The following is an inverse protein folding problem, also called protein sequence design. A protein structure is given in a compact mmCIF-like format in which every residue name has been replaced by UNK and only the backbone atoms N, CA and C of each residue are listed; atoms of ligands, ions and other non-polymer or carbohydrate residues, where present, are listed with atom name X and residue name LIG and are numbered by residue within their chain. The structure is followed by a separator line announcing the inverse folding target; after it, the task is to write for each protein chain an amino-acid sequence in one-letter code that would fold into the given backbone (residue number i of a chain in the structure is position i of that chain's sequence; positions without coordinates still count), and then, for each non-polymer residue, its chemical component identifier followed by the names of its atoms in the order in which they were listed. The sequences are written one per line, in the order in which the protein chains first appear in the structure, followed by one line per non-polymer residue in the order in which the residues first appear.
data_IF_776859643584
#
_entry.id   IF_776859643584
#
_cell.length_a   1.000
_cell.length_b   1.000
_cell.length_c   1.000
_cell.angle_alpha   90.00
_cell.angle_beta   90.00
_cell.angle_gamma   90.00
#
_symmetry.space_group_name_H-M   'P 1'
#
loop_
_entity.id
_entity.type
_entity.pdbx_description
1 polymer ?
#
# COMPACT_ATOMS: atom_id res chain seq x y z
N UNK A 1 22.46 1.27 -12.46
CA UNK A 1 23.16 0.60 -11.05
C UNK A 1 22.48 2.24 -10.43
N UNK A 2 21.77 1.65 -9.98
CA UNK A 2 20.67 3.29 -9.54
C UNK A 2 20.58 3.69 -7.71
N UNK A 3 21.76 4.18 -7.15
CA UNK A 3 21.99 4.10 -6.05
C UNK A 3 21.04 5.16 -5.73
N UNK A 4 19.86 4.51 -4.60
CA UNK A 4 18.95 5.27 -4.14
C UNK A 4 19.61 5.42 -2.94
N UNK A 5 19.98 6.25 -3.03
CA UNK A 5 20.25 7.54 -1.43
C UNK A 5 19.46 8.32 -1.78
N UNK A 6 18.31 8.08 -0.87
CA UNK A 6 16.99 8.71 -0.43
C UNK A 6 17.76 9.35 1.18
N UNK A 7 17.94 10.37 0.85
CA UNK A 7 17.81 11.23 2.56
C UNK A 7 16.97 10.84 3.32
N UNK A 8 16.56 10.07 4.06
CA UNK A 8 15.53 9.73 4.95
C UNK A 8 16.75 9.26 6.13
N UNK A 9 17.09 10.23 7.15
CA UNK A 9 17.96 10.17 8.49
C UNK A 9 16.46 9.51 9.59
N UNK A 10 16.92 8.53 9.46
CA UNK A 10 15.94 6.80 10.68
C UNK A 10 15.05 6.42 9.57
N UNK A 11 15.94 5.33 9.06
CA UNK A 11 15.14 3.96 8.63
C UNK A 11 15.32 3.08 9.80
N UNK A 12 14.24 2.46 9.88
CA UNK A 12 14.53 1.33 10.94
C UNK A 12 15.47 0.35 10.36
N UNK A 13 16.35 -0.51 11.31
CA UNK A 13 17.61 -1.26 10.85
C UNK A 13 16.65 -2.85 10.35
N UNK A 14 16.75 -3.01 8.73
CA UNK A 14 16.26 -3.91 8.43
C UNK A 14 17.06 -5.73 7.98
N UNK A 15 16.85 -6.20 8.86
CA UNK A 15 17.69 -7.25 8.84
C UNK A 15 17.20 -8.26 7.13
N UNK A 16 17.99 -9.00 7.17
CA UNK A 16 17.77 -9.83 5.68
C UNK A 16 16.72 -10.96 5.84
N UNK A 17 15.57 -11.65 5.47
CA UNK A 17 14.85 -13.01 5.81
C UNK A 17 16.52 -14.18 5.79
N UNK A 18 15.65 -15.12 7.16
CA UNK A 18 16.26 -16.27 7.37
C UNK A 18 15.50 -17.27 6.36
N UNK A 19 16.21 -18.19 6.21
CA UNK A 19 15.58 -19.60 5.23
C UNK A 19 14.26 -19.98 5.55
N UNK A 20 14.12 -20.22 6.82
CA UNK A 20 12.66 -20.54 7.30
C UNK A 20 11.55 -19.30 7.25
N UNK A 21 12.18 -18.10 7.01
CA UNK A 21 11.18 -17.63 6.11
C UNK A 21 10.77 -17.54 4.67
N UNK A 22 11.88 -17.85 4.27
CA UNK A 22 12.01 -17.76 2.92
C UNK A 22 11.02 -19.41 2.48
N UNK A 23 11.73 -20.31 3.34
CA UNK A 23 10.78 -21.62 3.48
C UNK A 23 9.58 -21.40 3.37
N UNK A 24 8.95 -20.92 4.65
CA UNK A 24 7.52 -20.60 4.81
C UNK A 24 6.42 -20.07 3.82
N UNK A 25 7.58 -18.66 3.19
CA UNK A 25 7.34 -18.08 2.51
C UNK A 25 6.56 -18.91 0.76
N UNK A 26 7.47 -19.65 0.28
CA UNK A 26 7.88 -20.74 -0.79
C UNK A 26 6.68 -21.70 -0.38
N UNK A 27 6.43 -22.28 0.39
CA UNK A 27 4.97 -23.32 1.37
C UNK A 27 3.89 -22.87 1.15
N UNK A 28 3.74 -21.09 1.05
CA UNK A 28 2.71 -20.32 0.99
C UNK A 28 2.14 -20.02 -0.67
N UNK A 29 3.35 -20.58 -1.45
CA UNK A 29 2.85 -20.39 -2.51
C UNK A 29 3.61 -19.14 -3.70
N UNK A 30 4.24 -18.42 -2.31
CA UNK A 30 4.95 -17.04 -2.88
C UNK A 30 5.84 -17.11 -4.00
N UNK A 31 6.37 -16.46 -5.17
CA UNK A 31 7.36 -16.75 -6.33
C UNK A 31 8.11 -16.04 -5.69
N UNK A 32 8.98 -16.78 -6.26
CA UNK A 32 10.43 -16.21 -5.92
C UNK A 32 10.91 -14.42 -6.29
N UNK A 33 10.98 -14.30 -7.60
CA UNK A 33 10.63 -12.84 -7.61
C UNK A 33 9.54 -12.10 -6.87
N UNK A 34 8.99 -12.27 -6.44
CA UNK A 34 7.82 -11.81 -5.51
C UNK A 34 8.21 -11.63 -3.85
N UNK A 35 9.31 -12.45 -3.65
CA UNK A 35 10.02 -12.20 -2.48
C UNK A 35 11.69 -11.59 -2.72
N UNK A 36 12.34 -11.33 -4.29
CA UNK A 36 13.11 -10.58 -4.69
C UNK A 36 13.06 -8.92 -4.72
N UNK A 37 12.03 -9.20 -5.88
CA UNK A 37 11.83 -8.02 -6.53
C UNK A 37 10.72 -7.29 -6.49
N UNK A 38 10.34 -5.85 -7.03
CA UNK A 38 11.20 -5.26 -6.66
C UNK A 38 12.17 -4.72 -6.20
N UNK A 39 12.23 -4.92 -4.65
CA UNK A 39 13.16 -5.14 -3.84
C UNK A 39 12.85 -5.92 -2.72
N UNK A 40 13.93 -6.43 -1.86
CA UNK A 40 13.67 -7.42 -1.71
C UNK A 40 12.81 -7.39 0.13
N UNK A 41 11.79 -8.40 0.34
CA UNK A 41 11.20 -8.39 1.46
C UNK A 41 12.20 -8.35 2.58
N UNK A 42 12.36 -7.76 3.48
CA UNK A 42 13.26 -7.29 4.95
C UNK A 42 12.41 -7.93 5.94
N UNK A 43 13.33 -8.53 6.90
CA UNK A 43 12.75 -8.49 8.39
C UNK A 43 13.08 -7.56 9.27
N UNK A 44 12.13 -7.35 10.20
CA UNK A 44 12.30 -6.41 10.99
C UNK A 44 11.57 -7.27 12.47
N UNK A 45 11.57 -6.32 13.42
CA UNK A 45 11.56 -7.47 15.03
C UNK A 45 10.76 -5.41 15.55
N UNK A 46 9.89 -6.12 16.45
CA UNK A 46 8.96 -4.71 16.86
C UNK A 46 7.81 -4.58 17.28
N UNK A 47 7.01 -3.70 17.19
CA UNK A 47 5.62 -4.07 17.57
C UNK A 47 4.40 -2.55 16.87
N UNK A 48 3.41 -3.00 16.76
CA UNK A 48 2.64 -2.10 15.87
C UNK A 48 1.91 -1.01 17.55
N UNK A 49 2.50 -0.19 17.56
CA UNK A 49 1.79 1.26 18.13
C UNK A 49 0.26 1.32 18.27
N UNK A 50 -0.60 2.00 18.84
CA UNK A 50 -1.90 2.37 18.69
C UNK A 50 -2.25 3.49 17.27
N UNK A 51 -1.10 4.31 17.09
CA UNK A 51 -1.28 5.11 15.93
C UNK A 51 -1.00 4.13 14.63
N UNK A 52 -1.08 2.97 14.60
CA UNK A 52 -0.56 2.02 13.56
C UNK A 52 0.44 2.41 13.17
N UNK A 53 1.93 2.84 13.92
CA UNK A 53 2.73 2.93 13.47
C UNK A 53 3.61 1.84 13.75
N UNK A 54 4.80 1.52 12.97
CA UNK A 54 5.92 0.25 13.28
C UNK A 54 7.20 1.19 14.88
N UNK A 55 6.92 0.19 16.12
CA UNK A 55 7.90 0.49 16.74
C UNK A 55 9.01 -0.82 16.96
N UNK A 56 10.21 -0.40 16.20
CA UNK A 56 11.36 -1.22 16.66
C UNK A 56 11.72 -1.66 17.88
N UNK A 57 11.49 -3.14 17.96
CA UNK A 57 11.89 -3.60 19.36
C UNK A 57 12.82 -5.00 19.05
N UNK A 58 14.33 -5.03 19.15
CA UNK A 58 14.77 -6.47 18.96
C UNK A 58 14.16 -7.40 19.49
N UNK A 59 13.45 -7.68 20.57
CA UNK A 59 12.75 -8.52 21.47
C UNK A 59 11.50 -9.04 21.01
N UNK A 60 10.99 -7.91 19.78
CA UNK A 60 9.54 -7.92 19.44
C UNK A 60 9.43 -9.67 18.29
N UNK A 61 8.51 -9.45 18.29
CA UNK A 61 7.84 -10.06 16.86
C UNK A 61 8.34 -10.05 15.41
N UNK A 62 8.86 -10.99 14.60
CA UNK A 62 9.50 -10.96 13.69
C UNK A 62 8.06 -10.26 12.08
N UNK A 63 8.66 -9.52 11.52
CA UNK A 63 7.40 -8.30 10.95
C UNK A 63 8.22 -8.54 8.81
N UNK A 64 7.61 -8.70 8.06
CA UNK A 64 8.25 -8.23 7.21
C UNK A 64 7.65 -7.24 6.42
N UNK A 65 9.29 -6.63 5.94
CA UNK A 65 9.23 -5.19 5.75
C UNK A 65 9.30 -5.05 4.29
N UNK A 66 8.34 -4.16 3.84
CA UNK A 66 8.41 -3.38 1.93
C UNK A 66 8.86 -2.40 1.87
N UNK A 67 9.36 -1.94 1.41
CA UNK A 67 10.02 -0.41 1.28
C UNK A 67 8.96 0.17 0.40
N UNK A 68 8.35 1.08 0.47
CA UNK A 68 7.69 1.99 -0.70
C UNK A 68 8.42 2.80 -0.64
N UNK A 69 7.97 4.10 -1.61
CA UNK A 69 8.77 5.36 -1.74
C UNK A 69 9.04 6.54 -0.42
N UNK A 70 8.05 6.75 -0.02
CA UNK A 70 7.76 7.59 0.97
C UNK A 70 7.86 6.85 2.47
N UNK A 71 7.72 4.79 2.80
CA UNK A 71 7.04 4.65 3.71
C UNK A 71 8.02 2.93 3.38
N UNK A 72 7.78 2.70 5.24
CA UNK A 72 8.26 1.30 5.18
C UNK A 72 7.01 0.50 6.12
N UNK A 73 6.21 -0.38 4.80
CA UNK A 73 5.01 -1.04 5.13
C UNK A 73 5.83 -2.06 6.13
N UNK A 74 5.16 -2.98 7.20
CA UNK A 74 5.29 -4.10 8.20
C UNK A 74 4.09 -4.56 8.06
N UNK A 75 4.29 -5.79 7.76
CA UNK A 75 2.98 -6.92 8.15
C UNK A 75 3.47 -8.50 8.85
N UNK A 76 2.55 -8.66 9.94
CA UNK A 76 3.23 -10.14 10.67
C UNK A 76 2.46 -10.76 10.24
N UNK A 77 2.55 -11.62 9.16
CA UNK A 77 1.81 -12.99 8.81
C UNK A 77 1.22 -14.04 9.64
N UNK A 78 1.24 -14.43 11.01
CA UNK A 78 0.95 -14.98 12.13
C UNK A 78 -1.04 -14.22 12.49
N UNK A 79 -0.37 -13.08 12.66
CA UNK A 79 -1.80 -12.20 12.46
C UNK A 79 -2.50 -11.36 11.95
N UNK A 80 -1.93 -11.13 10.52
CA UNK A 80 -2.73 -10.38 9.75
C UNK A 80 -2.35 -8.90 9.66
N UNK A 81 -1.79 -8.70 10.98
CA UNK A 81 -1.36 -6.66 11.70
C UNK A 81 -0.45 -6.35 10.04
N UNK A 82 -0.44 -5.16 9.97
CA UNK A 82 -0.10 -4.27 9.34
C UNK A 82 0.42 -3.21 9.93
N UNK A 83 1.35 -2.20 9.55
CA UNK A 83 2.32 -1.36 10.40
C UNK A 83 2.75 -0.54 8.98
N UNK A 84 3.13 0.62 9.45
CA UNK A 84 3.65 1.71 8.70
C UNK A 84 5.05 2.38 9.38
N UNK A 85 5.87 3.25 8.82
CA UNK A 85 7.05 3.59 9.32
C UNK A 85 6.52 4.89 9.84
N UNK A 86 6.28 5.63 8.41
CA UNK A 86 5.75 7.01 8.94
C UNK A 86 4.28 7.67 9.25
N UNK A 87 3.75 6.57 8.69
CA UNK A 87 2.16 6.65 8.20
C UNK A 87 1.67 7.56 6.76
N UNK A 88 2.73 7.32 5.78
CA UNK A 88 2.64 8.32 4.35
C UNK A 88 2.06 7.13 3.56
N UNK A 89 2.24 5.98 3.58
CA UNK A 89 1.64 5.09 2.58
C UNK A 89 -0.14 4.97 3.08
N UNK A 90 -0.60 4.58 2.19
CA UNK A 90 -2.10 4.55 2.44
C UNK A 90 -2.62 2.90 2.16
N UNK A 91 -1.74 2.14 1.10
CA UNK A 91 -1.60 1.00 0.35
C UNK A 91 0.26 0.34 0.39
N UNK A 92 0.04 -1.20 0.18
CA UNK A 92 1.50 -1.77 -0.40
C UNK A 92 1.50 -1.76 -1.73
N UNK A 93 2.47 -1.67 -2.08
CA UNK A 93 2.43 -1.76 -3.81
C UNK A 93 1.72 -0.15 -4.15
N UNK A 94 1.91 1.00 -3.94
CA UNK A 94 1.51 1.95 -4.35
C UNK A 94 2.08 2.09 -5.62
N UNK A 95 3.25 2.23 -5.72
CA UNK A 95 4.35 2.55 -7.86
C UNK A 95 2.99 1.78 -8.61
N UNK A 96 2.30 0.41 -8.47
CA UNK A 96 1.68 -0.04 -9.33
C UNK A 96 0.21 1.01 -9.76
N UNK A 97 -0.20 2.10 -8.91
CA UNK A 97 -0.99 3.18 -9.40
C UNK A 97 -0.76 3.89 -10.36
N UNK A 98 0.74 4.56 -10.38
CA UNK A 98 0.96 5.60 -11.47
C UNK A 98 1.75 4.94 -12.55
N UNK A 99 1.63 3.22 -12.22
CA UNK A 99 2.20 2.94 -14.19
C UNK A 99 0.83 2.51 -14.76
N UNK A 100 0.89 3.72 -15.99
CA UNK A 100 -0.30 3.47 -17.15
C UNK A 100 -0.07 2.13 -17.43
N UNK A 101 0.80 1.17 -17.65
CA UNK A 101 1.19 0.29 -18.47
C UNK A 101 0.06 -0.60 -18.14
N UNK A 102 -0.23 -0.96 -16.46
CA UNK A 102 -1.09 -1.31 -15.92
C UNK A 102 -2.18 -1.26 -15.93
N UNK A 103 -3.08 -0.54 -16.81
CA UNK A 103 -4.40 -0.11 -17.10
C UNK A 103 -4.59 -0.69 -18.64
N UNK A 104 -3.44 -0.55 -19.22
CA UNK A 104 -3.68 -1.04 -20.93
C UNK A 104 -4.05 -2.55 -21.36
N UNK A 105 -4.87 -2.56 -22.48
CA UNK A 105 -5.49 -3.71 -23.05
C UNK A 105 -6.37 -4.62 -21.72
N UNK A 106 -7.49 -3.70 -21.45
CA UNK A 106 -7.87 -4.36 -20.62
C UNK A 106 -7.44 -4.86 -19.19
N UNK A 107 -6.14 -3.98 -18.69
CA UNK A 107 -5.97 -4.63 -17.30
C UNK A 107 -6.82 -3.46 -15.84
N UNK A 108 -6.47 -4.01 -15.09
CA UNK A 108 -7.25 -4.05 -13.88
C UNK A 108 -6.25 -3.60 -13.04
N UNK A 109 -6.56 -2.69 -11.99
CA UNK A 109 -5.88 -2.52 -10.59
C UNK A 109 -6.10 -3.50 -9.73
N UNK A 110 -5.63 -4.47 -9.00
CA UNK A 110 -5.82 -5.24 -8.24
C UNK A 110 -5.90 -5.21 -6.72
N UNK A 111 -6.89 -5.39 -6.21
CA UNK A 111 -6.80 -4.57 -5.01
C UNK A 111 -6.82 -6.11 -4.03
N UNK A 112 -6.09 -6.44 -3.13
CA UNK A 112 -5.71 -7.85 -2.43
C UNK A 112 -6.85 -7.24 -0.87
N UNK A 113 -6.98 -8.86 -0.40
CA UNK A 113 -7.50 -8.45 0.95
C UNK A 113 -6.43 -8.42 2.02
N UNK A 114 -5.23 -9.09 1.62
CA UNK A 114 -4.05 -9.40 2.77
C UNK A 114 -2.61 -8.94 1.94
N UNK A 115 -1.72 -9.54 2.56
CA UNK A 115 -0.22 -9.03 1.46
C UNK A 115 -0.14 -10.31 0.95
N UNK A 116 -0.40 -11.57 1.54
CA UNK A 116 -0.01 -12.75 1.38
C UNK A 116 -0.32 -13.28 -0.09
N UNK A 117 -2.01 -12.84 -0.49
CA UNK A 117 -2.52 -12.78 -1.61
C UNK A 117 -1.80 -12.03 -2.43
N UNK A 118 -1.35 -10.88 -1.79
CA UNK A 118 -1.04 -10.25 -2.59
C UNK A 118 0.76 -10.41 -3.55
N UNK A 119 1.54 -11.04 -2.06
CA UNK A 119 2.63 -11.98 -2.47
C UNK A 119 2.52 -12.97 -3.97
N UNK A 120 1.35 -13.94 -3.71
CA UNK A 120 1.14 -14.87 -4.64
C UNK A 120 1.05 -14.82 -6.07
N UNK A 121 0.41 -13.18 -6.10
CA UNK A 121 0.29 -12.84 -6.91
C UNK A 121 1.39 -12.00 -7.97
N UNK A 122 2.44 -12.28 -7.40
CA UNK A 122 3.50 -11.47 -8.00
C UNK A 122 3.89 -9.81 -7.34
N UNK A 123 2.89 -9.82 -6.51
CA UNK A 123 2.50 -8.10 -6.61
C UNK A 123 2.04 -7.18 -7.30
N UNK A 124 1.68 -7.74 -8.33
CA UNK A 124 0.37 -7.31 -9.27
C UNK A 124 -0.43 -6.39 -8.25
N UNK A 125 -0.63 -5.31 -8.16
CA UNK A 125 -1.61 -5.00 -7.46
C UNK A 125 -1.35 -4.17 -6.02
N UNK A 126 -2.45 -3.44 -5.57
CA UNK A 126 -2.23 -3.41 -3.54
C UNK A 126 -3.00 -3.67 -2.73
N UNK A 127 -2.46 -3.64 -1.85
CA UNK A 127 -3.55 -3.81 -0.13
C UNK A 127 -3.37 -2.52 0.21
N UNK A 128 -4.74 -2.14 0.98
CA UNK A 128 -4.97 -0.84 0.99
C UNK A 128 -4.79 -1.14 2.67
N UNK A 129 -4.06 -0.33 3.18
CA UNK A 129 -3.88 0.00 4.91
C UNK A 129 -4.83 0.95 5.26
N UNK A 130 -5.38 2.01 4.71
CA UNK A 130 -5.85 3.44 5.21
C UNK A 130 -6.83 4.02 3.82
N UNK A 131 -7.75 3.53 3.76
CA UNK A 131 -9.00 3.12 3.55
C UNK A 131 -9.85 4.90 3.28
N UNK A 132 -9.52 5.46 4.37
CA UNK A 132 -9.90 6.89 4.94
C UNK A 132 -9.30 7.84 3.23
N UNK A 133 -8.00 7.83 3.01
CA UNK A 133 -7.49 8.10 1.81
C UNK A 133 -7.33 7.03 0.04
N UNK A 134 -8.08 6.41 0.29
CA UNK A 134 -8.42 5.18 -0.59
C UNK A 134 -9.33 6.14 -1.94
N UNK A 135 -9.87 7.21 -1.61
CA UNK A 135 -11.04 7.73 -2.66
C UNK A 135 -10.12 8.71 -3.17
N UNK A 136 -9.10 9.16 -2.80
CA UNK A 136 -8.15 10.24 -3.20
C UNK A 136 -7.13 9.88 -3.91
N UNK A 137 -6.49 8.73 -4.10
CA UNK A 137 -5.56 8.05 -4.79
C UNK A 137 -6.32 6.97 -5.73
N UNK A 138 -7.70 6.13 -5.76
CA UNK A 138 -7.96 5.52 -6.32
C UNK A 138 -8.85 6.06 -7.34
N UNK A 139 -9.41 7.59 -7.60
CA UNK A 139 -10.49 8.02 -8.24
C UNK A 139 -9.91 7.92 -9.35
N UNK A 140 -8.97 8.20 -9.82
CA UNK A 140 -7.94 8.40 -10.93
C UNK A 140 -7.77 6.97 -11.59
N UNK A 141 -8.31 5.39 -11.07
CA UNK A 141 -8.12 4.51 -11.32
C UNK A 141 -9.33 4.53 -12.28
N UNK A 142 -8.90 3.99 -13.49
CA UNK A 142 -10.24 3.83 -14.95
C UNK A 142 -10.76 2.60 -14.94
N UNK A 143 -10.18 1.40 -13.79
CA UNK A 143 -10.30 -0.46 -13.22
C UNK A 143 -9.90 -0.38 -12.94
N UNK A 144 -10.67 -0.61 -11.47
CA UNK A 144 -10.07 -1.56 -10.18
C UNK A 144 -10.84 -2.87 -10.05
N UNK A 145 -10.11 -3.95 -9.63
CA UNK A 145 -10.96 -5.53 -9.53
C UNK A 145 -10.03 -5.56 -8.36
N UNK A 146 -11.14 -6.30 -7.08
CA UNK A 146 -11.16 -5.98 -5.76
C UNK A 146 -11.90 -7.25 -5.14
N UNK A 147 -10.75 -7.20 -4.41
CA UNK A 147 -11.21 -9.49 -3.16
C UNK A 147 -12.55 -9.00 -2.93
N UNK A 148 -13.15 -10.14 -2.87
CA UNK A 148 -14.71 -10.03 -2.61
C UNK A 148 -14.71 -9.39 -1.81
N UNK A 149 -14.15 -9.99 -0.29
CA UNK A 149 -14.64 -9.83 1.23
C UNK A 149 -14.48 -8.21 0.97
N UNK A 150 -13.43 -7.54 0.84
CA UNK A 150 -13.02 -5.98 0.82
C UNK A 150 -14.58 -4.87 -0.28
N UNK A 151 -15.44 -5.79 -1.04
CA UNK A 151 -16.36 -5.19 -2.02
C UNK A 151 -17.43 -4.39 -0.89
N UNK A 152 -17.82 -4.38 0.05
CA UNK A 152 -18.57 -3.57 0.83
C UNK A 152 -18.00 -2.75 1.35
N UNK A 153 -16.36 -2.53 2.20
CA UNK A 153 -15.51 -1.29 2.05
C UNK A 153 -15.13 -0.54 1.21
N UNK A 154 -14.86 -1.31 0.33
CA UNK A 154 -14.47 -0.64 -1.28
C UNK A 154 -15.69 0.29 -1.84
N UNK A 155 -17.00 -0.18 -1.65
CA UNK A 155 -18.34 0.72 -2.11
C UNK A 155 -18.46 1.82 -1.16
N UNK A 156 -18.21 1.05 -0.29
CA UNK A 156 -18.47 2.47 0.99
C UNK A 156 -17.73 4.16 1.48
N UNK A 157 -16.01 3.43 0.81
CA UNK A 157 -15.30 4.62 1.32
C UNK A 157 -14.96 4.64 -0.32
N UNK A 158 -15.62 4.26 -1.41
CA UNK A 158 -14.95 4.79 -2.85
C UNK A 158 -16.45 6.16 -2.68
N UNK A 159 -16.68 7.15 -1.91
CA UNK A 159 -17.80 8.18 -2.02
C UNK A 159 -16.94 9.00 -1.52
N UNK A 160 -17.77 10.13 -2.33
CA UNK A 160 -16.77 11.61 -1.87
C UNK A 160 -17.44 11.82 -0.33
N UNK A 161 -16.69 12.08 1.18
CA UNK A 161 -17.01 12.29 2.05
C UNK A 161 -17.61 13.51 2.34
N UNK A 162 -17.41 14.56 1.32
CA UNK A 162 -18.29 15.66 1.05
C UNK A 162 -18.28 16.25 -0.34
N UNK A 163 -19.37 16.41 -0.85
CA UNK A 163 -19.49 17.12 -1.95
C UNK A 163 -19.59 18.67 -2.36
N UNK A 164 -18.36 19.23 -3.04
CA UNK A 164 -18.58 20.53 -2.84
C UNK A 164 -19.87 20.95 -3.25
N UNK A 165 -19.94 22.13 -2.28
CA UNK A 165 -21.14 23.59 -2.86
C UNK A 165 -20.86 24.22 -3.76
N UNK A 166 -21.37 24.16 -4.99
CA UNK A 166 -21.28 24.82 -6.28
C UNK A 166 -22.17 25.69 -6.20
N UNK A 167 -21.57 27.41 -6.64
CA UNK A 167 -22.73 28.16 -6.57
C UNK A 167 -22.18 28.71 -8.17
N UNK A 168 -23.50 29.53 -8.66
CA UNK A 168 -23.49 30.30 -10.06
C UNK A 168 -22.64 31.81 -9.75
N UNK A 169 -21.48 32.26 -10.41
CA UNK A 169 -20.98 33.31 -9.86
C UNK A 169 -21.70 33.88 -11.74
N UNK A 170 -22.86 34.66 -11.03
CA UNK A 170 -23.70 36.12 -12.14
C UNK A 170 -22.39 37.00 -12.01
N UNK A 171 -22.12 37.43 -13.56
CA UNK A 171 -21.37 38.48 -13.88
C UNK A 171 -22.67 39.71 -13.65
N UNK A 172 -22.14 40.50 -12.90
CA UNK A 172 -23.05 41.90 -12.85
C UNK A 172 -22.83 42.55 -14.22
N UNK A 173 -23.81 42.49 -15.43
CA UNK A 173 -23.85 43.57 -16.13
C UNK A 173 -24.26 45.12 -15.82
N UNK A 174 -22.76 45.84 -15.85
CA UNK A 174 -23.43 47.29 -15.20
C UNK A 174 -24.68 47.36 -16.37
N UNK A 175 -25.76 47.84 -15.37
CA UNK A 175 -26.36 49.63 -15.72
C UNK A 175 -25.94 50.95 -15.76
N UNK A 176 -25.61 50.38 -17.52
CA UNK A 176 -25.61 52.16 -17.88
C UNK A 176 -26.97 52.82 -17.46
N UNK A 177 -26.72 54.39 -16.55
CA UNK A 177 -27.20 54.82 -16.63
C UNK A 177 -27.19 56.10 -17.62
#
# INVERSE_FOLDING_TARGET
MTNFALCHREMPVLGGLLQRHINWLRTCGVPMPAIVQPELVRLAHGYRAADGRFDPDPSGPDWFAFSEDEDVIFWRPKTGELATWNGRSFALGEAVIEDASGYALDGHLHVFADPLDWLRSGRDGIVVLNWTLAFDELRHCPRVAVAESLLPTYRSQMRPARMPQVSILRKREGAAL
#
